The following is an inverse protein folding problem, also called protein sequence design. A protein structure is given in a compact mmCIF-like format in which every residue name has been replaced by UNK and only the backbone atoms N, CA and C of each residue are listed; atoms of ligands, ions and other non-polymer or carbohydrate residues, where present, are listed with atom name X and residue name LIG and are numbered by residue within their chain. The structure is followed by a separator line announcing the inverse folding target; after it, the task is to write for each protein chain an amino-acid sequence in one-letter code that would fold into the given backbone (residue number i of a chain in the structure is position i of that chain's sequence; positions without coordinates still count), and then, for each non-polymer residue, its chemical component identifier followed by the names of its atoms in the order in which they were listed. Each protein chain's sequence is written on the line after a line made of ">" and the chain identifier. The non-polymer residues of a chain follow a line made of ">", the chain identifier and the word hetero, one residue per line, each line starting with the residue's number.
data_IF_837839936633
#
_entry.id   IF_837839936633
#
_cell.length_a   1.000
_cell.length_b   1.000
_cell.length_c   1.000
_cell.angle_alpha   90.00
_cell.angle_beta   90.00
_cell.angle_gamma   90.00
#
_symmetry.space_group_name_H-M   'P 1'
#
loop_
_entity.id
_entity.type
_entity.pdbx_description
1 polymer ?
#
# COMPACT_ATOMS: atom_id res chain seq x y z
N UNK A 1 26.70 -12.15 5.89
CA UNK A 1 26.55 -10.27 6.11
C UNK A 1 25.26 -10.91 6.74
N UNK A 2 25.24 -9.89 7.93
CA UNK A 2 23.87 -9.86 8.68
C UNK A 2 23.16 -8.36 7.51
N UNK A 3 22.11 -8.62 6.76
CA UNK A 3 21.23 -7.85 6.37
C UNK A 3 20.70 -7.04 7.36
N UNK A 4 21.52 -6.29 8.14
CA UNK A 4 20.52 -5.27 9.50
C UNK A 4 19.96 -4.11 8.26
N UNK A 5 18.58 -4.33 8.09
CA UNK A 5 17.83 -3.85 7.75
C UNK A 5 18.15 -2.21 8.49
N UNK A 6 17.50 -1.37 7.50
CA UNK A 6 17.55 0.23 7.74
C UNK A 6 16.82 0.31 8.49
N UNK A 7 16.10 0.00 9.40
CA UNK A 7 14.96 0.09 10.84
C UNK A 7 15.21 -0.93 12.03
N UNK A 8 16.30 -0.71 12.38
CA UNK A 8 16.54 -2.16 14.14
C UNK A 8 15.09 -2.43 14.60
N UNK A 9 15.15 -3.66 14.41
CA UNK A 9 13.79 -4.10 15.13
C UNK A 9 12.72 -5.00 14.13
N UNK A 10 13.00 -4.74 13.21
CA UNK A 10 11.90 -5.37 11.95
C UNK A 10 13.00 -6.52 10.89
N UNK A 11 12.84 -8.07 11.21
CA UNK A 11 13.09 -8.72 10.48
C UNK A 11 12.21 -8.48 9.14
N UNK A 12 12.28 -7.89 8.22
CA UNK A 12 11.33 -7.40 6.98
C UNK A 12 10.98 -9.09 6.55
N UNK A 13 12.16 -9.66 6.47
CA UNK A 13 12.15 -11.37 5.77
C UNK A 13 11.13 -12.03 6.50
N UNK A 14 10.99 -11.93 7.56
CA UNK A 14 9.74 -12.88 8.86
C UNK A 14 9.15 -12.41 9.25
N UNK A 15 8.65 -10.90 9.36
CA UNK A 15 7.81 -10.32 9.80
C UNK A 15 6.99 -9.80 8.92
N UNK A 16 5.55 -10.69 8.55
CA UNK A 16 4.96 -10.34 7.54
C UNK A 16 3.47 -9.30 8.47
N UNK A 17 3.65 -9.20 9.89
CA UNK A 17 2.84 -8.45 10.94
C UNK A 17 2.47 -7.15 10.45
N UNK A 18 3.62 -5.98 9.76
CA UNK A 18 3.29 -4.80 9.34
C UNK A 18 2.62 -4.91 8.30
N UNK A 19 2.45 -6.14 7.22
CA UNK A 19 1.74 -5.66 5.68
C UNK A 19 0.13 -6.41 6.36
N UNK A 20 0.16 -7.43 7.39
CA UNK A 20 -1.42 -7.65 7.67
C UNK A 20 -1.76 -7.01 8.22
N UNK A 21 -1.54 -5.93 9.51
CA UNK A 21 -2.01 -5.21 10.06
C UNK A 21 -2.32 -4.04 9.24
N UNK A 22 -1.47 -3.21 8.35
CA UNK A 22 -1.56 -2.19 6.92
C UNK A 22 -2.34 -2.07 6.24
N UNK A 23 -2.57 -3.70 5.86
CA UNK A 23 -3.50 -3.92 4.58
C UNK A 23 -4.75 -4.10 4.99
N UNK A 24 -5.08 -4.30 6.86
CA UNK A 24 -6.53 -4.57 7.05
C UNK A 24 -7.00 -3.04 7.34
N UNK A 25 -5.95 -2.37 7.63
CA UNK A 25 -6.26 -0.54 8.47
C UNK A 25 -6.74 -0.08 7.02
N UNK A 26 -5.25 -0.40 6.34
CA UNK A 26 -6.12 0.72 4.84
C UNK A 26 -6.59 0.03 4.02
N UNK A 27 -6.91 -1.07 4.04
CA UNK A 27 -8.08 -1.98 3.03
C UNK A 27 -9.42 -1.62 3.57
N UNK A 28 -9.58 -1.56 5.10
CA UNK A 28 -10.95 -1.17 5.46
C UNK A 28 -11.46 0.18 4.91
N UNK A 29 -10.45 0.91 5.68
CA UNK A 29 -10.34 2.16 4.89
C UNK A 29 -11.02 2.59 3.34
N UNK A 30 -10.35 1.70 2.72
CA UNK A 30 -10.76 1.90 1.14
C UNK A 30 -11.74 1.64 0.85
N UNK A 31 -12.50 0.36 1.37
CA UNK A 31 -13.68 -0.25 1.59
C UNK A 31 -14.75 0.71 2.00
N UNK A 32 -14.73 1.02 2.73
CA UNK A 32 -15.47 2.86 3.48
C UNK A 32 -15.30 3.71 2.22
N UNK A 33 -14.52 4.13 1.93
CA UNK A 33 -14.79 4.96 0.95
C UNK A 33 -15.36 4.46 -0.74
N UNK A 34 -14.79 3.27 -1.55
CA UNK A 34 -15.17 2.65 -1.87
C UNK A 34 -16.97 2.74 -2.16
N UNK A 35 -17.67 2.16 -1.33
CA UNK A 35 -18.68 2.40 -0.74
C UNK A 35 -19.88 2.89 -0.64
N UNK A 36 -19.09 4.46 0.12
CA UNK A 36 -19.74 5.61 -0.02
C UNK A 36 -19.37 6.16 -1.33
N UNK A 37 -18.57 6.02 -2.42
CA UNK A 37 -18.19 6.26 -3.25
C UNK A 37 -19.09 6.14 -5.06
N UNK A 38 -19.43 4.25 -4.49
CA UNK A 38 -20.79 3.73 -5.04
C UNK A 38 -22.01 4.03 -4.91
N UNK A 39 -22.66 4.57 -3.70
CA UNK A 39 -23.73 4.84 -3.38
C UNK A 39 -24.56 3.62 -2.89
N UNK A 40 -23.86 2.72 -2.49
CA UNK A 40 -25.09 1.60 -2.21
C UNK A 40 -25.63 0.32 -3.47
N UNK A 41 -25.48 1.21 -4.22
CA UNK A 41 -25.94 0.30 -5.63
C UNK A 41 -25.19 -1.09 -6.10
N UNK A 42 -25.74 -2.04 -5.13
CA UNK A 42 -25.91 -3.34 -5.27
C UNK A 42 -24.42 -4.37 -4.56
N UNK A 43 -24.42 -5.19 -5.11
CA UNK A 43 -22.98 -5.91 -4.72
C UNK A 43 -21.63 -5.47 -5.08
N UNK A 44 -21.56 -4.38 -6.02
CA UNK A 44 -20.59 -4.27 -7.40
C UNK A 44 -19.46 -3.73 -6.51
N UNK A 45 -19.67 -3.04 -5.27
CA UNK A 45 -18.62 -2.13 -4.34
C UNK A 45 -17.88 -2.65 -4.14
N UNK A 46 -18.53 -4.27 -3.33
CA UNK A 46 -17.60 -5.21 -2.47
C UNK A 46 -16.49 -5.70 -2.94
N UNK A 47 -16.75 -6.16 -4.72
CA UNK A 47 -16.01 -6.94 -5.14
C UNK A 47 -14.97 -5.77 -5.76
N UNK A 48 -15.23 -4.68 -6.08
CA UNK A 48 -13.99 -3.52 -6.24
C UNK A 48 -13.23 -3.51 -4.92
N UNK A 49 -13.85 -3.32 -3.95
CA UNK A 49 -13.36 -3.03 -2.47
C UNK A 49 -12.45 -4.18 -2.73
N UNK A 50 -12.63 -5.25 -2.12
CA UNK A 50 -12.21 -6.58 -2.26
C UNK A 50 -10.43 -6.47 -3.40
N UNK A 51 -10.69 -6.02 -4.30
CA UNK A 51 -10.10 -6.29 -5.23
C UNK A 51 -8.86 -5.43 -4.91
N UNK A 52 -9.00 -3.86 -4.52
CA UNK A 52 -8.66 -2.60 -3.82
C UNK A 52 -7.55 -3.26 -2.73
N UNK A 53 -8.33 -3.74 -1.46
CA UNK A 53 -7.67 -4.92 -0.41
C UNK A 53 -6.20 -5.46 -1.02
N UNK A 54 -6.38 -6.12 -1.86
CA UNK A 54 -5.58 -7.68 -2.30
C UNK A 54 -5.05 -6.58 -3.03
N UNK A 55 -4.67 -5.96 -3.95
CA UNK A 55 -3.44 -4.99 -4.62
C UNK A 55 -3.14 -4.22 -3.50
N UNK A 56 -3.22 -3.82 -1.89
CA UNK A 56 -2.73 -3.03 -1.36
C UNK A 56 -2.04 -4.05 -0.72
N UNK A 57 -2.48 -5.10 -0.27
CA UNK A 57 -1.38 -6.42 0.43
C UNK A 57 -0.24 -6.50 -0.63
N UNK A 58 -0.57 -6.46 -1.59
CA UNK A 58 0.96 -7.07 -2.70
C UNK A 58 1.53 -5.59 -2.52
N UNK A 59 1.24 -4.35 -2.85
CA UNK A 59 1.75 -2.90 -2.76
C UNK A 59 2.55 -3.05 -1.23
N UNK A 60 2.11 -3.16 -0.32
CA UNK A 60 2.71 -2.83 1.11
C UNK A 60 3.73 -4.32 1.25
N UNK A 61 3.62 -5.45 0.51
CA UNK A 61 4.97 -6.56 0.56
C UNK A 61 5.76 -6.12 -0.43
N UNK A 62 5.95 -5.35 -1.38
CA UNK A 62 7.03 -4.68 -2.06
C UNK A 62 7.76 -4.07 -1.39
N UNK A 63 6.55 -3.08 -0.57
CA UNK A 63 7.33 -1.89 0.00
C UNK A 63 8.20 -2.24 1.27
N UNK A 64 7.80 -2.89 2.28
CA UNK A 64 8.59 -3.46 3.42
C UNK A 64 9.50 -4.28 3.12
N UNK A 65 9.84 -4.92 1.81
CA UNK A 65 10.55 -5.61 1.09
C UNK A 65 11.46 -5.04 -0.07
N UNK A 66 11.20 -3.59 -0.26
CA UNK A 66 12.39 -3.08 -1.19
C UNK A 66 13.42 -3.73 -1.20
N UNK A 67 14.07 -3.43 0.25
CA UNK A 67 15.43 -3.23 0.09
C UNK A 67 16.11 -5.13 0.09
N UNK A 68 15.35 -5.75 0.52
CA UNK A 68 15.29 -7.59 0.18
C UNK A 68 15.46 -7.74 -1.66
N UNK A 69 14.54 -6.45 -2.12
CA UNK A 69 14.05 -7.29 -3.43
C UNK A 69 15.29 -6.31 -4.33
N UNK A 70 15.90 -5.18 -3.77
CA UNK A 70 16.93 -5.03 -4.14
C UNK A 70 18.47 -5.40 -4.47
N UNK A 71 18.10 -6.05 -2.88
CA UNK A 71 19.79 -6.71 -3.08
C UNK A 71 19.53 -8.12 -3.73
N UNK A 72 18.77 -9.08 -3.82
CA UNK A 72 18.69 -9.97 -4.28
C UNK A 72 18.63 -10.05 -5.70
N UNK A 73 18.12 -9.11 -6.38
CA UNK A 73 18.68 -9.12 -7.73
C UNK A 73 19.79 -7.71 -8.50
N UNK A 74 20.65 -8.05 -6.97
CA UNK A 74 21.93 -7.44 -7.38
C UNK A 74 21.29 -5.39 -8.04
N UNK A 75 20.51 -5.13 -7.73
CA UNK A 75 20.22 -3.72 -8.42
C UNK A 75 20.37 -2.79 -7.32
N UNK A 76 20.62 -2.93 -6.14
CA UNK A 76 21.35 -2.04 -5.07
C UNK A 76 22.95 -1.65 -6.40
N UNK A 77 23.62 -2.69 -5.94
CA UNK A 77 24.85 -2.21 -6.51
C UNK A 77 25.10 -2.14 -7.91
N UNK A 78 24.14 -1.17 -8.82
CA UNK A 78 24.50 -1.14 -9.73
C UNK A 78 24.35 0.72 -10.45
N UNK A 79 24.31 1.31 -8.87
CA UNK A 79 24.16 2.91 -9.07
C UNK A 79 23.37 3.58 -9.93
N UNK A 80 21.93 3.03 -10.57
CA UNK A 80 21.19 3.30 -11.07
C UNK A 80 19.95 4.26 -10.12
N UNK A 81 19.94 5.68 -10.62
CA UNK A 81 19.44 6.50 -9.29
C UNK A 81 17.84 6.06 -8.91
N UNK A 82 17.00 5.69 -10.22
CA UNK A 82 15.73 5.02 -10.05
C UNK A 82 15.60 3.86 -9.89
N UNK A 83 16.67 3.28 -9.88
CA UNK A 83 16.27 1.76 -9.44
C UNK A 83 17.00 1.21 -8.39
N UNK A 84 17.92 1.69 -8.51
CA UNK A 84 18.87 1.13 -6.78
C UNK A 84 18.95 2.06 -5.86
N UNK A 85 17.80 2.61 -5.87
CA UNK A 85 17.39 3.86 -4.71
C UNK A 85 15.90 3.28 -4.01
N UNK A 86 16.49 2.45 -2.62
CA UNK A 86 14.63 1.99 -2.16
C UNK A 86 13.42 3.36 -2.05
N UNK A 87 13.72 4.26 -2.22
CA UNK A 87 12.39 5.32 -2.30
C UNK A 87 11.88 5.82 -3.58
N UNK A 88 12.76 5.19 -4.21
CA UNK A 88 12.52 5.03 -5.70
C UNK A 88 11.38 4.55 -6.35
N UNK A 89 12.22 2.90 -6.00
CA UNK A 89 11.41 1.89 -5.69
C UNK A 89 10.06 1.78 -5.59
N UNK A 90 9.82 2.38 -4.50
CA UNK A 90 8.73 2.20 -2.82
C UNK A 90 7.26 3.77 -4.03
N UNK A 91 8.00 4.47 -4.06
CA UNK A 91 7.40 5.66 -4.75
C UNK A 91 6.64 5.01 -6.06
N UNK A 92 7.73 4.07 -6.70
CA UNK A 92 6.94 3.16 -8.35
C UNK A 92 6.28 2.40 -8.06
N UNK A 93 6.17 1.73 -7.04
CA UNK A 93 5.22 0.78 -6.70
C UNK A 93 3.93 1.45 -5.92
N UNK A 94 4.06 2.55 -5.43
CA UNK A 94 2.68 3.37 -4.79
C UNK A 94 2.10 4.20 -5.83
N UNK A 95 2.66 4.34 -6.93
CA UNK A 95 2.38 4.57 -8.64
C UNK A 95 1.63 3.68 -8.92
N UNK A 96 1.98 2.81 -9.05
CA UNK A 96 1.49 1.43 -9.43
C UNK A 96 0.19 1.40 -9.10
N UNK A 97 0.02 0.93 -7.40
CA UNK A 97 -1.29 1.38 -6.73
C UNK A 97 -2.16 2.02 -7.12
N UNK A 98 -1.72 3.10 -7.52
CA UNK A 98 -2.66 4.44 -7.65
C UNK A 98 -3.40 4.13 -8.87
N UNK A 99 -2.58 4.24 -9.62
CA UNK A 99 -3.13 4.05 -11.43
C UNK A 99 -3.97 2.32 -11.28
N UNK A 100 -3.44 1.84 -10.41
CA UNK A 100 -4.43 0.06 -10.30
C UNK A 100 -5.77 0.21 -9.92
N UNK A 101 -5.73 0.82 -8.68
CA UNK A 101 -6.88 1.61 -8.48
C UNK A 101 -8.23 2.08 -8.96
N UNK A 102 -7.04 3.39 -9.15
CA UNK A 102 -7.97 4.17 -10.27
C UNK A 102 -8.51 3.55 -11.51
N UNK A 103 -7.98 2.65 -12.48
CA UNK A 103 -8.27 1.93 -12.88
C UNK A 103 -9.18 1.36 -13.43
N UNK A 104 -9.32 0.68 -12.21
CA UNK A 104 -10.29 -0.28 -11.82
C UNK A 104 -11.89 0.38 -11.61
N UNK A 105 -11.83 1.45 -11.19
CA UNK A 105 -12.92 2.22 -11.08
C UNK A 105 -13.28 3.40 -11.91
N UNK A 106 -12.11 3.44 -13.47
CA UNK A 106 -12.76 3.99 -13.92
C UNK A 106 -13.46 3.27 -15.44
N UNK A 107 -13.30 2.16 -15.16
CA UNK A 107 -14.07 0.77 -15.83
C UNK A 107 -15.15 0.08 -15.82
N UNK A 108 -15.46 0.57 -14.28
CA UNK A 108 -16.89 0.47 -13.87
C UNK A 108 -17.79 1.74 -14.58
N UNK A 109 -17.52 3.08 -14.65
CA UNK A 109 -18.20 3.74 -15.14
C UNK A 109 -18.49 3.23 -16.64
N UNK A 110 -18.71 2.65 -17.53
CA UNK A 110 -18.35 2.87 -18.96
C UNK A 110 -17.63 3.07 -19.54
N UNK A 111 -16.21 3.65 -19.18
CA UNK A 111 -15.09 4.19 -19.73
C UNK A 111 -14.92 5.53 -19.50
N UNK A 112 -13.98 6.10 -20.12
CA UNK A 112 -13.27 7.83 -20.53
C UNK A 112 -14.48 8.77 -19.79
N UNK A 113 -15.75 8.61 -20.69
CA UNK A 113 -16.81 9.37 -20.75
C UNK A 113 -17.62 9.33 -19.12
N UNK A 114 -17.23 8.31 -18.49
CA UNK A 114 -18.38 7.93 -17.44
C UNK A 114 -17.62 8.51 -15.89
N UNK A 115 -15.81 8.94 -16.27
CA UNK A 115 -14.59 9.83 -15.56
C UNK A 115 -15.02 11.37 -15.65
N UNK A 116 -15.39 11.75 -16.43
CA UNK A 116 -16.08 13.12 -16.65
C UNK A 116 -17.24 14.00 -16.38
N UNK A 117 -18.08 12.86 -15.80
CA UNK A 117 -19.56 13.33 -15.44
C UNK A 117 -19.71 13.27 -14.35
N UNK A 118 -18.95 13.03 -13.29
CA UNK A 118 -19.25 13.30 -11.80
C UNK A 118 -17.76 13.01 -10.72
N UNK A 119 -17.14 14.07 -10.45
CA UNK A 119 -16.25 13.94 -9.32
C UNK A 119 -14.68 13.63 -9.46
N UNK A 120 -14.53 13.49 -11.20
CA UNK A 120 -13.16 13.19 -11.57
C UNK A 120 -11.67 13.55 -10.24
N UNK A 121 -11.75 14.76 -9.65
CA UNK A 121 -10.96 15.00 -8.43
C UNK A 121 -10.94 14.04 -7.36
N UNK A 122 -12.12 14.17 -6.86
CA UNK A 122 -12.55 13.33 -5.92
C UNK A 122 -12.01 12.16 -5.71
N UNK A 123 -12.41 11.33 -6.54
CA UNK A 123 -12.09 10.01 -6.51
C UNK A 123 -10.48 9.73 -6.72
N UNK A 124 -9.83 10.74 -7.69
CA UNK A 124 -8.48 10.16 -7.49
C UNK A 124 -7.39 11.05 -6.03
N UNK A 125 -8.26 11.51 -5.55
CA UNK A 125 -7.92 12.30 -4.02
C UNK A 125 -8.01 10.82 -2.99
N UNK A 126 -8.51 10.12 -3.01
CA UNK A 126 -8.51 9.14 -1.90
C UNK A 126 -7.22 8.23 -2.16
N UNK A 127 -7.97 7.50 -3.51
CA UNK A 127 -6.27 6.78 -3.79
C UNK A 127 -5.28 7.03 -4.18
N UNK A 128 -4.86 8.04 -4.18
CA UNK A 128 -3.62 8.98 -3.68
C UNK A 128 -3.11 9.45 -2.44
N UNK A 129 -3.92 9.34 -1.56
CA UNK A 129 -4.08 9.28 -0.23
C UNK A 129 -3.79 8.09 0.12
N UNK A 130 -4.53 7.05 -0.12
CA UNK A 130 -3.94 5.70 0.16
C UNK A 130 -2.54 5.23 -0.73
N UNK A 131 -2.32 5.44 -1.25
CA UNK A 131 -0.86 5.51 -2.42
C UNK A 131 0.03 5.98 -1.33
N UNK A 132 0.22 7.50 -0.50
CA UNK A 132 0.48 7.75 0.08
C UNK A 132 1.46 7.30 1.56
N UNK A 133 0.23 6.99 1.83
CA UNK A 133 0.07 5.87 3.27
C UNK A 133 1.05 5.07 2.83
N UNK A 134 0.58 3.66 1.95
CA UNK A 134 1.30 2.79 1.61
C UNK A 134 2.63 3.01 1.13
N UNK A 135 3.15 4.23 0.15
CA UNK A 135 4.88 4.71 0.28
C UNK A 135 5.47 4.69 2.02
N UNK A 136 5.12 5.69 2.54
CA UNK A 136 5.21 5.82 3.73
C UNK A 136 4.96 4.76 5.32
N UNK A 137 4.42 3.77 4.67
CA UNK A 137 4.29 2.78 5.83
C UNK A 137 5.18 2.05 6.36
N UNK A 138 6.63 1.73 6.19
CA UNK A 138 7.91 1.62 6.69
C UNK A 138 8.23 2.90 7.75
N UNK A 139 7.69 4.21 7.61
CA UNK A 139 8.32 5.10 8.49
C UNK A 139 7.22 5.18 9.30
N UNK A 140 6.00 5.00 9.56
CA UNK A 140 4.95 5.27 10.43
C UNK A 140 4.47 4.11 11.35
N UNK A 141 4.80 2.57 10.68
CA UNK A 141 5.02 1.40 11.63
C UNK A 141 5.55 1.14 12.76
N UNK A 142 6.72 1.94 12.92
CA UNK A 142 7.47 1.33 14.70
C UNK A 142 6.16 2.74 15.21
N UNK A 143 5.72 3.62 14.75
CA UNK A 143 5.28 4.59 15.75
C UNK A 143 3.88 3.93 15.95
N UNK A 144 3.25 3.18 15.27
CA UNK A 144 1.73 2.44 15.04
C UNK A 144 2.21 1.26 15.94
N UNK A 145 3.09 0.93 15.91
CA UNK A 145 3.41 -0.59 16.40
C UNK A 145 3.01 -0.40 18.26
N UNK A 146 3.88 0.44 18.50
CA UNK A 146 4.12 1.31 20.39
C UNK A 146 2.02 0.98 21.05
N UNK A 147 1.57 1.45 19.96
CA UNK A 147 -0.14 1.50 20.49
C UNK A 147 -0.96 0.10 20.06
N UNK A 148 -0.23 -0.97 19.55
CA UNK A 148 -0.67 -2.14 19.02
C UNK A 148 -0.29 -3.31 19.90
N UNK A 149 -1.53 -4.46 20.08
CA UNK A 149 -0.99 -5.37 21.31
C UNK A 149 0.55 -6.39 20.76
N UNK A 150 0.87 -7.06 21.40
CA UNK A 150 2.06 -8.20 21.32
C UNK A 150 1.66 -8.79 20.01
N UNK A 151 0.53 -9.44 20.06
CA UNK A 151 0.36 -10.22 19.06
C UNK A 151 0.45 -10.04 17.29
N UNK A 152 -0.17 -8.37 17.62
CA UNK A 152 0.06 -7.26 16.21
C UNK A 152 0.96 -6.54 15.57
N UNK A 153 2.34 -6.93 16.58
CA UNK A 153 3.42 -6.42 16.65
C UNK A 153 3.79 -4.89 17.60
N UNK A 154 2.84 -4.85 18.65
CA UNK A 154 3.49 -3.92 19.74
C UNK A 154 4.62 -4.55 20.85
N UNK A 155 5.14 -3.44 21.04
CA UNK A 155 6.47 -3.73 22.16
C UNK A 155 5.76 -4.21 23.54
N UNK A 156 6.38 -5.54 23.90
CA UNK A 156 6.14 -5.95 24.91
C UNK A 156 6.19 -5.07 26.60
N UNK A 157 5.06 -5.08 27.13
CA UNK A 157 5.11 -4.16 28.47
C UNK A 157 5.93 -4.65 29.63
N UNK A 158 7.33 -4.59 29.59
CA UNK A 158 7.73 -5.03 30.88
C UNK A 158 7.78 -3.98 31.89
#
# INVERSE_FOLDING_TARGET
>A
MVLEGVIPGVDTLTNFTPIIVLGLILGLYELILIHRDENFTGSHWFGHGFHSVFFMFIALFFIFNTDYFLNITGLAEKGWPLISNPWAVRIIIGLILNIKMHATSAVIKGGLRGSMTGGMAEHWTHTTIVSVLVILAPLYWPVLATFLPEWAGGGSVE
#
